data_IF_862439604608
#
_entry.id   IF_862439604608
#
_cell.length_a   1.000
_cell.length_b   1.000
_cell.length_c   1.000
_cell.angle_alpha   90.00
_cell.angle_beta   90.00
_cell.angle_gamma   90.00
#
_symmetry.space_group_name_H-M   'P 1'
#
loop_
_entity.id
_entity.type
_entity.pdbx_description
1 polymer ?
#
# COMPACT_ATOMS: atom_id res chain seq x y z
N UNK A 1 -22.16 5.94 -22.00
CA UNK A 1 -21.62 5.04 -21.53
C UNK A 1 -20.76 5.12 -21.38
N UNK A 2 -19.84 5.79 -20.33
CA UNK A 2 -18.35 5.83 -20.17
C UNK A 2 -17.91 5.44 -19.73
N UNK A 3 -17.28 4.08 -20.38
CA UNK A 3 -16.27 2.64 -19.96
C UNK A 3 -15.00 3.41 -19.51
N UNK A 4 -15.00 3.77 -18.03
CA UNK A 4 -13.31 3.15 -17.29
C UNK A 4 -12.66 2.22 -17.63
N UNK A 5 -11.71 2.54 -17.94
CA UNK A 5 -10.52 1.02 -17.97
C UNK A 5 -9.70 1.47 -16.41
N UNK A 6 -9.59 0.84 -15.77
CA UNK A 6 -8.24 1.09 -14.65
C UNK A 6 -7.22 -0.75 -15.09
N UNK A 7 -6.54 -0.70 -15.32
CA UNK A 7 -5.49 -1.34 -15.22
C UNK A 7 -4.34 -1.28 -14.14
N UNK A 8 -4.41 -2.90 -13.70
CA UNK A 8 -4.02 -3.28 -12.44
C UNK A 8 -2.71 -4.11 -12.83
N UNK A 9 -1.56 -3.68 -11.63
CA UNK A 9 -0.35 -4.24 -12.23
C UNK A 9 0.18 -5.54 -11.87
N UNK A 10 0.83 -6.21 -11.81
CA UNK A 10 1.48 -6.96 -11.39
C UNK A 10 1.40 -6.55 -9.38
N UNK A 11 1.53 -7.27 -8.79
CA UNK A 11 1.58 -7.23 -7.38
C UNK A 11 0.12 -6.74 -6.77
N UNK A 12 -1.06 -6.22 -7.52
CA UNK A 12 -1.91 -5.14 -6.87
C UNK A 12 -2.94 -6.26 -6.39
N UNK A 13 -3.29 -5.78 -5.12
CA UNK A 13 -4.59 -6.57 -4.30
C UNK A 13 -5.61 -5.50 -4.53
N UNK A 14 -6.44 -6.48 -5.13
CA UNK A 14 -8.53 -5.92 -4.92
C UNK A 14 -9.15 -6.50 -4.59
N UNK A 15 -9.82 -5.73 -3.92
CA UNK A 15 -11.38 -6.18 -3.53
C UNK A 15 -10.99 -6.38 -1.55
N UNK A 16 -9.85 -6.23 -1.15
CA UNK A 16 -9.72 -5.77 0.09
C UNK A 16 -10.72 -5.22 1.20
N UNK A 17 -11.01 -3.88 0.42
CA UNK A 17 -11.22 -3.65 0.92
C UNK A 17 -12.94 -3.63 1.06
N UNK A 18 -13.70 -4.53 0.19
CA UNK A 18 -15.06 -4.76 -0.19
C UNK A 18 -15.44 -5.74 0.92
N UNK A 19 -14.48 -6.66 1.10
CA UNK A 19 -13.83 -7.73 2.24
C UNK A 19 -14.42 -7.44 4.08
N UNK A 20 -13.63 -6.02 3.68
CA UNK A 20 -13.43 -5.52 5.15
C UNK A 20 -14.86 -4.59 5.61
N UNK A 21 -15.50 -4.00 4.71
CA UNK A 21 -16.44 -3.09 5.31
C UNK A 21 -17.76 -4.13 4.60
N UNK A 22 -17.80 -5.51 3.79
CA UNK A 22 -18.89 -6.21 3.76
C UNK A 22 -19.85 -5.44 2.98
N UNK A 23 -19.38 -4.59 1.80
CA UNK A 23 -19.63 -3.89 0.87
C UNK A 23 -19.75 -4.59 -0.51
N UNK A 24 -20.53 -4.74 -1.93
CA UNK A 24 -20.65 -5.01 -2.73
C UNK A 24 -19.65 -4.27 -4.07
N UNK A 25 -19.26 -5.36 -5.00
CA UNK A 25 -18.12 -4.76 -6.07
C UNK A 25 -18.91 -3.43 -6.61
N UNK A 26 -18.39 -2.23 -6.91
CA UNK A 26 -18.92 -1.24 -8.01
C UNK A 26 -18.74 -1.96 -9.26
N UNK A 27 -17.51 -2.73 -9.42
CA UNK A 27 -17.24 -2.74 -11.01
C UNK A 27 -17.19 -4.25 -11.05
N UNK A 28 -17.17 -4.36 -12.20
CA UNK A 28 -16.91 -5.82 -13.15
C UNK A 28 -15.47 -5.87 -13.02
N UNK A 29 -14.43 -7.01 -12.71
CA UNK A 29 -12.84 -6.79 -13.42
C UNK A 29 -13.09 -8.05 -14.71
N UNK A 30 -12.59 -7.62 -15.17
CA UNK A 30 -12.31 -8.63 -16.82
C UNK A 30 -10.60 -8.86 -17.00
N UNK A 31 -10.18 -10.17 -17.54
CA UNK A 31 -8.76 -10.32 -17.48
C UNK A 31 -8.54 -10.27 -19.65
N UNK A 32 -7.58 -9.12 -19.29
CA UNK A 32 -6.80 -9.26 -20.74
C UNK A 32 -6.14 -10.08 -21.76
N UNK A 33 -6.05 -10.84 -20.90
CA UNK A 33 -4.97 -11.84 -21.20
C UNK A 33 -5.26 -13.23 -20.14
N UNK A 34 -3.83 -14.01 -19.91
CA UNK A 34 -3.50 -15.17 -19.21
C UNK A 34 -2.89 -14.28 -18.01
N UNK A 35 -3.69 -15.02 -16.60
CA UNK A 35 -3.09 -13.96 -15.65
C UNK A 35 -3.59 -15.21 -14.51
N UNK A 36 -2.23 -15.37 -13.46
CA UNK A 36 -2.79 -16.15 -12.20
C UNK A 36 -3.00 -15.14 -11.23
N UNK A 37 -4.06 -15.79 -10.51
CA UNK A 37 -4.81 -15.05 -9.45
C UNK A 37 -4.73 -15.89 -8.05
N UNK A 38 -4.55 -15.24 -7.07
CA UNK A 38 -4.36 -15.87 -5.77
C UNK A 38 -5.95 -15.37 -4.86
N UNK A 39 -6.74 -16.36 -4.31
CA UNK A 39 -8.01 -15.55 -4.23
C UNK A 39 -7.70 -16.03 -2.54
N UNK A 40 -7.97 -14.95 -1.51
CA UNK A 40 -8.00 -15.15 0.10
C UNK A 40 -9.60 -14.62 0.54
N UNK A 41 -10.23 -15.66 1.15
CA UNK A 41 -11.55 -16.11 1.08
C UNK A 41 -11.33 -14.74 2.88
N UNK A 42 -12.93 -14.33 2.49
CA UNK A 42 -12.85 -13.76 3.93
C UNK A 42 -12.54 -13.69 4.87
N UNK A 43 -12.97 -15.23 5.61
CA UNK A 43 -12.61 -15.60 7.38
C UNK A 43 -10.89 -15.90 7.50
N UNK A 44 -10.32 -16.01 6.32
CA UNK A 44 -8.77 -16.05 6.17
C UNK A 44 -8.34 -14.47 6.14
N UNK A 45 -8.74 -13.75 5.45
CA UNK A 45 -8.48 -12.74 5.26
C UNK A 45 -8.68 -11.76 6.95
N UNK A 46 -9.52 -12.32 7.72
CA UNK A 46 -10.32 -11.62 9.09
C UNK A 46 -9.18 -12.09 9.98
N UNK A 47 -8.31 -13.44 9.68
CA UNK A 47 -7.27 -14.26 10.65
C UNK A 47 -5.85 -12.88 10.32
N UNK A 48 -5.31 -13.08 9.27
CA UNK A 48 -4.57 -12.04 8.71
C UNK A 48 -4.60 -10.74 9.62
N UNK A 49 -5.89 -10.17 9.24
CA UNK A 49 -5.84 -8.97 9.88
C UNK A 49 -5.80 -8.91 11.30
N UNK A 50 -6.24 -10.44 12.13
CA UNK A 50 -6.08 -9.98 13.58
C UNK A 50 -4.65 -9.87 14.46
N UNK A 51 -3.55 -10.68 13.31
CA UNK A 51 -2.29 -10.48 13.54
C UNK A 51 -1.97 -9.19 13.20
N UNK A 52 -2.09 -8.49 11.99
CA UNK A 52 -1.78 -6.76 11.55
C UNK A 52 -3.15 -5.80 11.78
N UNK A 53 -3.21 -5.58 12.90
CA UNK A 53 -4.01 -4.54 13.00
C UNK A 53 -3.74 -3.01 12.27
N UNK A 54 -2.31 -3.02 11.74
CA UNK A 54 -1.90 -1.39 11.09
C UNK A 54 -2.49 -1.86 9.90
N UNK A 55 -2.30 -3.05 9.09
CA UNK A 55 -2.30 -3.67 7.71
C UNK A 55 -4.50 -3.12 8.21
N UNK A 56 -5.29 -3.57 8.22
CA UNK A 56 -6.60 -3.37 8.98
C UNK A 56 -6.97 -1.75 8.31
N UNK A 57 -6.17 -1.09 9.33
CA UNK A 57 -6.64 0.05 9.53
C UNK A 57 -5.97 1.00 8.09
N UNK A 58 -5.12 0.70 7.56
CA UNK A 58 -4.92 1.22 5.95
C UNK A 58 -5.35 0.51 4.88
N UNK A 59 -6.42 -0.60 4.99
CA UNK A 59 -7.35 -1.19 4.24
C UNK A 59 -8.70 -0.28 4.71
N UNK A 60 -9.35 0.14 5.87
CA UNK A 60 -10.45 0.72 6.04
C UNK A 60 -10.61 2.43 5.43
N UNK A 61 -9.29 2.91 5.73
CA UNK A 61 -8.79 3.89 5.52
C UNK A 61 -8.61 4.26 3.94
N UNK A 62 -8.28 3.18 3.16
CA UNK A 62 -8.41 3.24 1.69
C UNK A 62 -10.04 2.56 0.89
N UNK A 63 -11.10 2.04 2.09
CA UNK A 63 -12.37 1.94 1.53
C UNK A 63 -13.33 2.96 1.82
N UNK A 64 -12.65 3.99 3.03
CA UNK A 64 -13.73 5.21 2.84
C UNK A 64 -13.39 6.25 1.87
N UNK A 65 -12.02 6.23 0.90
CA UNK A 65 -11.81 7.07 0.07
C UNK A 65 -12.55 6.71 -1.02
N UNK A 66 -12.38 5.65 -1.33
CA UNK A 66 -13.11 4.80 -2.82
C UNK A 66 -14.57 5.14 -2.90
N UNK A 67 -15.16 5.25 -1.73
CA UNK A 67 -16.50 5.19 -1.53
C UNK A 67 -16.93 6.54 -1.46
N UNK A 68 -15.80 7.27 -1.09
CA UNK A 68 -16.17 9.06 -1.23
C UNK A 68 -16.09 9.38 -2.66
N UNK A 69 -15.03 8.65 -3.32
CA UNK A 69 -14.66 8.82 -4.82
C UNK A 69 -15.95 8.51 -5.61
N UNK A 70 -16.83 7.08 -5.09
CA UNK A 70 -17.63 6.73 -6.27
C UNK A 70 -19.04 7.87 -5.71
N UNK A 71 -19.36 8.07 -4.60
CA UNK A 71 -20.24 8.86 -4.50
C UNK A 71 -20.34 10.33 -5.28
N UNK A 72 -18.94 10.93 -5.11
CA UNK A 72 -18.54 12.36 -5.42
C UNK A 72 -18.94 11.95 -7.35
N UNK A 73 -18.80 10.81 -7.62
CA UNK A 73 -18.80 10.47 -8.42
C UNK A 73 -19.99 10.26 -9.77
N UNK A 74 -21.12 9.87 -8.79
CA UNK A 74 -22.20 9.72 -8.97
C UNK A 74 -23.14 10.46 -9.13
N UNK A 75 -22.62 11.75 -7.82
CA UNK A 75 -23.11 13.03 -7.86
C UNK A 75 -23.02 13.89 -8.93
N UNK A 76 -22.06 13.56 -9.83
CA UNK A 76 -21.71 14.35 -10.90
C UNK A 76 -22.41 13.89 -12.54
N UNK A 77 -22.39 12.69 -12.64
CA UNK A 77 -23.97 12.07 -13.60
C UNK A 77 -24.92 12.47 -13.07
N UNK A 78 -25.78 13.05 -12.41
CA UNK A 78 -26.71 12.94 -12.15
C UNK A 78 -27.26 14.61 -12.76
N UNK A 79 -26.05 14.95 -12.79
CA UNK A 79 -25.99 16.78 -12.85
C UNK A 79 -26.27 17.10 -14.18
N UNK A 80 -25.98 16.42 -15.29
CA UNK A 80 -25.81 16.94 -16.60
C UNK A 80 -26.96 16.97 -17.32
N UNK A 81 -28.31 17.04 -16.39
CA UNK A 81 -29.73 17.35 -16.80
C UNK A 81 -30.58 17.02 -15.95
N UNK A 82 -30.09 18.09 -15.28
CA UNK A 82 -30.95 18.86 -14.04
C UNK A 82 -30.78 20.69 -13.59
N UNK A 83 -30.12 20.94 -14.00
CA UNK A 83 -29.84 22.50 -14.47
C UNK A 83 -31.42 23.45 -14.50
N UNK A 84 -32.53 22.72 -14.61
CA UNK A 84 -33.54 23.53 -14.91
C UNK A 84 -34.72 23.35 -14.51
N UNK A 85 -34.93 22.26 -13.05
CA UNK A 85 -35.87 22.49 -12.53
C UNK A 85 -36.33 22.91 -10.47
N UNK A 86 -36.44 23.74 -10.33
CA UNK A 86 -36.83 24.14 -8.48
C UNK A 86 -37.51 23.57 -7.95
N UNK A 87 -36.82 23.56 -6.32
CA UNK A 87 -37.73 24.01 -5.25
C UNK A 87 -38.43 22.71 -4.56
N UNK A 88 -38.35 23.02 -3.61
CA UNK A 88 -39.42 22.46 -1.99
C UNK A 88 -39.38 20.51 -1.74
N UNK A 89 -38.87 20.20 -1.28
CA UNK A 89 -39.10 20.66 0.33
C UNK A 89 -38.59 19.65 1.12
N UNK A 90 -37.55 20.31 2.61
CA UNK A 90 -38.20 20.22 3.95
C UNK A 90 -37.64 18.70 4.79
N UNK A 91 -36.52 18.63 5.78
CA UNK A 91 -36.41 19.63 6.86
C UNK A 91 -35.09 19.28 7.58
N UNK A 92 -33.93 19.54 7.63
CA UNK A 92 -33.49 19.68 9.09
C UNK A 92 -33.17 21.36 9.57
N UNK A 93 -33.90 21.72 10.27
CA UNK A 93 -33.11 22.89 11.16
C UNK A 93 -31.94 23.53 11.05
N UNK A 94 -32.38 24.88 11.30
CA UNK A 94 -31.56 26.39 11.20
C UNK A 94 -30.37 26.11 12.32
N UNK A 95 -29.17 25.45 12.04
CA UNK A 95 -28.32 25.85 12.86
C UNK A 95 -27.67 27.26 12.55
N UNK A 96 -28.15 28.17 13.26
CA UNK A 96 -27.07 29.45 13.68
C UNK A 96 -25.81 28.92 14.07
N UNK A 97 -24.67 28.63 14.12
CA UNK A 97 -24.04 30.10 13.24
C UNK A 97 -22.93 30.33 12.58
N UNK A 98 -23.02 30.87 11.45
CA UNK A 98 -21.76 31.20 10.56
C UNK A 98 -20.96 32.19 11.06
N UNK A 99 -20.21 32.44 11.90
CA UNK A 99 -19.47 33.12 12.61
C UNK A 99 -17.75 32.47 12.95
N UNK A 100 -17.92 31.17 13.79
CA UNK A 100 -17.00 30.76 14.08
C UNK A 100 -16.02 29.88 12.55
N UNK A 101 -16.71 30.08 11.22
CA UNK A 101 -15.65 29.03 9.91
C UNK A 101 -14.62 29.59 9.59
N UNK A 102 -14.12 31.05 10.10
CA UNK A 102 -12.03 30.99 9.51
C UNK A 102 -11.43 30.65 10.68
N UNK A 103 -11.80 30.12 12.18
CA UNK A 103 -11.01 29.84 13.26
C UNK A 103 -10.82 27.98 12.96
N UNK A 104 -11.90 27.55 12.32
CA UNK A 104 -11.95 26.17 12.26
C UNK A 104 -10.93 25.92 10.91
N UNK A 105 -10.92 26.60 9.70
CA UNK A 105 -10.08 26.40 8.53
C UNK A 105 -8.36 26.48 8.90
N UNK A 106 -8.48 28.31 9.97
CA UNK A 106 -6.80 28.24 10.11
C UNK A 106 -6.64 26.61 10.81
N UNK A 107 -7.21 26.34 11.79
CA UNK A 107 -6.38 24.93 12.43
C UNK A 107 -6.23 23.41 11.27
N UNK A 108 -6.95 23.46 10.48
CA UNK A 108 -6.80 22.45 9.63
C UNK A 108 -5.68 22.83 8.66
N UNK A 109 -5.35 24.01 8.06
CA UNK A 109 -4.50 23.90 7.37
C UNK A 109 -3.18 24.06 8.41
N UNK A 110 -3.03 24.66 9.17
CA UNK A 110 -1.84 23.91 10.11
C UNK A 110 -1.59 22.19 10.09
N UNK A 111 -2.66 21.96 10.71
CA UNK A 111 -2.67 20.06 10.68
C UNK A 111 -2.01 19.49 9.04
N UNK A 112 -2.62 20.32 8.15
CA UNK A 112 -2.01 19.44 7.40
C UNK A 112 -0.37 19.85 7.06
N UNK A 113 -0.21 21.26 7.13
CA UNK A 113 1.39 22.13 7.01
C UNK A 113 2.42 20.45 7.64
N UNK A 114 1.98 20.71 9.28
CA UNK A 114 2.53 19.15 10.07
C UNK A 114 2.89 18.35 9.56
N UNK A 115 1.32 17.67 9.09
CA UNK A 115 1.89 16.17 8.32
C UNK A 115 2.71 16.58 6.94
N UNK A 116 2.38 17.59 6.11
CA UNK A 116 3.48 17.19 5.02
C UNK A 116 4.80 17.34 5.56
N UNK A 117 4.78 17.80 7.19
CA UNK A 117 6.45 18.55 7.45
C UNK A 117 6.99 16.73 7.79
N UNK A 118 5.95 16.51 8.63
CA UNK A 118 6.09 14.86 8.67
C UNK A 118 6.37 13.80 7.58
N UNK A 119 5.32 13.84 6.80
CA UNK A 119 5.71 13.08 5.89
C UNK A 119 6.73 12.96 4.94
N UNK A 120 7.16 14.45 5.18
CA UNK A 120 8.78 14.69 4.33
C UNK A 120 10.00 14.09 5.10
N UNK A 121 9.56 14.61 6.48
CA UNK A 121 10.79 13.86 7.29
C UNK A 121 10.72 12.39 6.92
N UNK A 122 9.83 11.68 7.25
CA UNK A 122 9.52 9.95 6.79
C UNK A 122 10.33 9.80 5.81
N UNK A 123 9.89 10.24 4.65
CA UNK A 123 10.95 10.04 3.16
C UNK A 123 11.87 10.12 2.89
N UNK A 124 12.78 11.12 3.93
CA UNK A 124 14.06 11.35 3.80
C UNK A 124 14.91 10.46 5.08
N UNK A 125 14.20 9.41 5.97
CA UNK A 125 14.86 8.59 6.77
C UNK A 125 14.59 7.53 5.94
N UNK A 126 13.71 7.03 5.30
CA UNK A 126 13.38 6.15 3.99
C UNK A 126 14.44 5.90 3.29
N UNK A 127 14.90 7.66 2.25
CA UNK A 127 15.95 7.53 1.67
C UNK A 127 17.19 7.01 2.22
N UNK A 128 17.49 7.46 3.74
CA UNK A 128 19.04 6.89 4.70
C UNK A 128 18.27 5.10 4.57
N UNK A 129 17.47 5.02 5.15
CA UNK A 129 17.67 3.59 4.82
C UNK A 129 18.00 2.76 3.96
N UNK A 130 17.62 2.69 2.70
CA UNK A 130 17.85 2.26 1.74
C UNK A 130 19.29 2.90 1.06
N UNK A 131 20.12 3.60 1.49
CA UNK A 131 21.30 4.04 1.29
C UNK A 131 22.26 3.14 1.91
N UNK A 132 21.59 3.07 3.50
CA UNK A 132 22.40 2.03 4.27
C UNK A 132 22.10 0.89 3.97
N UNK A 133 20.98 0.23 3.72
CA UNK A 133 20.99 -1.51 3.27
C UNK A 133 21.86 -1.61 1.61
N UNK A 134 21.92 -0.54 1.08
CA UNK A 134 23.03 -0.39 -0.51
C UNK A 134 24.55 -0.83 0.02
N UNK A 135 24.84 -0.08 1.14
CA UNK A 135 26.23 0.34 1.65
C UNK A 135 26.45 -1.21 2.18
N UNK A 136 25.42 -1.68 2.90
CA UNK A 136 25.35 -2.85 3.80
C UNK A 136 25.36 -4.56 3.23
N UNK A 137 24.83 -4.10 1.90
CA UNK A 137 24.74 -5.25 0.97
C UNK A 137 25.86 -5.45 0.35
N UNK A 138 26.55 -4.48 -0.46
CA UNK A 138 27.38 -4.54 -1.14
C UNK A 138 28.85 -4.60 -0.14
N UNK A 139 28.86 -4.81 1.15
CA UNK A 139 30.17 -5.01 1.53
C UNK A 139 29.66 -6.08 2.60
N UNK A 140 28.75 -6.88 2.37
CA UNK A 140 28.82 -8.15 2.80
C UNK A 140 28.60 -9.27 1.60
N UNK A 141 28.30 -8.74 0.50
CA UNK A 141 28.60 -9.22 -1.22
C UNK A 141 30.60 -9.37 -0.80
N UNK A 142 30.72 -8.36 -0.67
CA UNK A 142 32.13 -8.44 -0.72
C UNK A 142 33.21 -9.57 0.05
N UNK A 143 32.56 -9.28 1.70
CA UNK A 143 32.84 -9.96 2.10
C UNK A 143 32.80 -11.72 2.07
N UNK A 144 31.45 -12.07 1.30
CA UNK A 144 31.35 -13.58 1.13
C UNK A 144 32.08 -13.67 -0.15
N UNK A 145 32.32 -12.98 -1.25
CA UNK A 145 33.61 -13.22 -2.17
C UNK A 145 34.90 -13.76 -1.47
N UNK A 146 35.14 -12.43 -0.54
CA UNK A 146 36.58 -13.09 -0.24
C UNK A 146 36.50 -14.44 0.73
N UNK A 147 35.27 -14.64 1.23
CA UNK A 147 35.63 -15.87 1.86
C UNK A 147 35.27 -17.33 1.13
N UNK A 148 34.77 -17.29 0.19
CA UNK A 148 34.66 -17.77 -1.34
C UNK A 148 35.97 -18.26 -1.70
N UNK A 149 37.15 -17.08 -2.28
CA UNK A 149 38.13 -17.17 -2.72
C UNK A 149 39.27 -17.86 -1.68
N UNK A 150 39.05 -17.37 -0.43
CA UNK A 150 39.83 -18.04 0.53
C UNK A 150 39.63 -19.70 0.58
N UNK A 151 38.56 -20.04 0.79
CA UNK A 151 38.03 -21.13 0.87
C UNK A 151 39.02 -21.83 -0.62
N UNK A 152 38.30 -22.06 -1.82
CA UNK A 152 38.96 -22.46 -2.97
C UNK A 152 40.72 -22.30 -2.97
N UNK A 153 41.39 -21.47 -2.07
CA UNK A 153 42.59 -21.76 -2.28
C UNK A 153 43.37 -22.97 -0.73
N UNK A 154 42.35 -22.82 -0.33
CA UNK A 154 42.50 -23.64 1.10
C UNK A 154 42.22 -25.16 0.16
N UNK A 155 41.30 -25.20 -0.18
CA UNK A 155 40.97 -26.47 -0.65
C UNK A 155 41.79 -27.40 -1.14
N UNK A 156 42.55 -27.43 -2.43
CA UNK A 156 43.53 -28.03 -2.71
C UNK A 156 44.58 -28.57 -1.20
N UNK A 157 45.01 -27.54 -0.41
CA UNK A 157 45.96 -27.63 0.96
C UNK A 157 45.32 -28.71 1.73
N UNK A 158 43.75 -29.09 1.92
CA UNK A 158 43.27 -29.70 2.73
C UNK A 158 43.16 -31.16 1.97
N UNK A 159 43.08 -31.43 0.80
CA UNK A 159 43.13 -32.38 -0.33
C UNK A 159 44.25 -32.97 0.00
N UNK A 160 45.38 -32.11 -0.17
CA UNK A 160 47.12 -33.11 -0.08
C UNK A 160 47.18 -33.54 1.29
N UNK A 161 47.00 -32.96 1.97
CA UNK A 161 46.45 -33.32 3.81
C UNK A 161 45.74 -35.07 3.91
N UNK A 162 44.99 -34.57 3.48
CA UNK A 162 44.06 -35.91 3.27
C UNK A 162 44.72 -37.09 3.14
N UNK A 163 45.34 -36.80 1.66
CA UNK A 163 45.78 -38.23 1.22
C UNK A 163 47.25 -38.18 1.36
N UNK A 164 48.19 -36.85 2.44
CA UNK A 164 49.01 -37.45 3.44
C UNK A 164 49.11 -38.40 4.13
N UNK A 165 47.69 -38.42 4.73
CA UNK A 165 47.48 -39.06 6.33
C UNK A 165 47.08 -40.47 5.73
N UNK A 166 46.53 -40.58 4.59
CA UNK A 166 46.60 -41.89 4.14
C UNK A 166 47.46 -43.30 3.91
N UNK A 167 48.58 -42.58 3.90
CA UNK A 167 49.59 -42.99 3.45
C UNK A 167 50.50 -43.39 4.89
N UNK A 168 50.24 -43.47 6.08
CA UNK A 168 50.98 -43.64 7.56
C UNK A 168 50.15 -44.51 8.16
N UNK A 169 48.68 -45.37 7.11
CA UNK A 169 48.22 -46.76 7.60
C UNK A 169 48.62 -47.77 6.81
#
# INVERSE_FOLDING_TARGET
>A
MLLYFCQLSVDFVYGDWALVIGAHFPHTLRSVGFSTVYALGRDALSFVFADYPRARKMVLRRATQLQQRHERKMSKVSTGSAALFRRRSVCLSPFRDAEDSDQAATSLEERTADMRHAIWAITGDVERMESNFVINSMAMKQQMTSLEKEFIDQEPKLKARLESSKKIE
#
